data_IF_307635531817
#
_entry.id   IF_307635531817
#
_cell.length_a   1.000
_cell.length_b   1.000
_cell.length_c   1.000
_cell.angle_alpha   90.00
_cell.angle_beta   90.00
_cell.angle_gamma   90.00
#
_symmetry.space_group_name_H-M   'P 1'
#
loop_
_entity.id
_entity.type
_entity.pdbx_description
1 polymer ?
#
# COMPACT_ATOMS: atom_id res chain seq x y z
N UNK A 1 26.94 -0.92 25.52
CA UNK A 1 26.49 -2.19 24.46
C UNK A 1 24.53 -1.80 24.36
N UNK A 2 23.83 -1.75 23.66
CA UNK A 2 22.92 -1.41 22.90
C UNK A 2 21.68 -3.23 22.65
N UNK A 3 21.07 -3.09 23.21
CA UNK A 3 19.48 -4.26 22.65
C UNK A 3 19.77 -4.77 21.48
N UNK A 4 20.22 -6.08 20.59
CA UNK A 4 20.17 -5.91 19.19
C UNK A 4 18.72 -5.09 18.81
N UNK A 5 17.21 -5.70 19.45
CA UNK A 5 15.86 -5.36 18.91
C UNK A 5 15.80 -3.34 18.62
N UNK A 6 16.51 -2.71 19.67
CA UNK A 6 16.05 -1.82 19.85
C UNK A 6 17.40 -0.79 18.73
N UNK A 7 18.23 -1.38 18.24
CA UNK A 7 19.56 -0.98 17.25
C UNK A 7 19.39 -1.48 15.82
N UNK A 8 18.23 -2.87 15.66
CA UNK A 8 17.33 -2.81 14.35
C UNK A 8 15.45 -1.90 14.04
N UNK A 9 15.50 -1.67 15.55
CA UNK A 9 14.51 -0.88 15.20
C UNK A 9 14.67 1.10 15.08
N UNK A 10 15.96 1.19 15.65
CA UNK A 10 16.73 2.11 15.01
C UNK A 10 17.33 2.63 13.48
N UNK A 11 17.70 1.53 13.02
CA UNK A 11 18.28 0.87 11.96
C UNK A 11 16.85 1.01 10.56
N UNK A 12 16.03 0.31 11.08
CA UNK A 12 14.71 0.37 10.42
C UNK A 12 14.31 1.75 9.91
N UNK A 13 14.00 2.77 10.93
CA UNK A 13 13.66 3.98 10.90
C UNK A 13 14.57 4.70 10.11
N UNK A 14 15.81 4.98 9.96
CA UNK A 14 16.47 5.63 9.10
C UNK A 14 16.04 4.84 7.89
N UNK A 15 15.97 3.78 7.66
CA UNK A 15 16.04 3.54 6.23
C UNK A 15 14.66 3.86 5.76
N UNK A 16 13.96 3.36 6.53
CA UNK A 16 12.59 4.05 6.15
C UNK A 16 12.24 5.16 5.60
N UNK A 17 13.04 6.26 6.36
CA UNK A 17 12.79 7.86 6.19
C UNK A 17 13.62 8.08 5.17
N UNK A 18 14.97 7.13 4.94
CA UNK A 18 15.72 7.54 3.48
C UNK A 18 14.96 6.94 2.34
N UNK A 19 14.61 5.84 2.41
CA UNK A 19 13.99 5.44 1.47
C UNK A 19 12.68 5.87 0.88
N UNK A 20 11.84 6.69 2.25
CA UNK A 20 10.39 7.15 1.48
C UNK A 20 11.07 8.60 1.06
N UNK A 21 11.80 9.52 1.72
CA UNK A 21 12.72 10.62 1.10
C UNK A 21 13.07 10.52 -0.95
N UNK A 22 13.39 9.11 -0.75
CA UNK A 22 14.09 9.39 -2.53
C UNK A 22 12.31 8.59 -3.13
N UNK A 23 11.76 8.01 -2.50
CA UNK A 23 10.78 7.45 -3.46
C UNK A 23 9.79 8.95 -3.57
N UNK A 24 9.10 9.52 -2.32
CA UNK A 24 8.32 10.95 -2.22
C UNK A 24 8.95 11.84 -3.63
N UNK A 25 10.36 11.88 -3.47
CA UNK A 25 10.61 12.78 -4.58
C UNK A 25 10.35 12.55 -6.13
N UNK A 26 10.84 10.82 -6.62
CA UNK A 26 10.46 10.43 -7.42
C UNK A 26 9.05 10.14 -8.03
N UNK A 27 8.22 10.32 -6.72
CA UNK A 27 6.84 10.32 -7.52
C UNK A 27 6.26 11.61 -8.01
N UNK A 28 6.40 12.69 -6.87
CA UNK A 28 6.79 14.62 -7.08
C UNK A 28 6.99 14.81 -8.78
N UNK A 29 8.28 13.86 -8.93
CA UNK A 29 8.99 14.63 -10.44
C UNK A 29 8.17 13.59 -11.54
N UNK A 30 7.37 12.99 -10.88
CA UNK A 30 6.65 11.90 -12.17
C UNK A 30 5.22 12.45 -12.37
N UNK A 31 4.46 13.03 -11.11
CA UNK A 31 3.39 13.34 -11.30
C UNK A 31 3.10 14.90 -10.94
N UNK A 32 4.03 15.75 -10.90
CA UNK A 32 3.97 17.27 -11.00
C UNK A 32 5.33 17.92 -11.40
N UNK A 33 5.29 18.55 -12.40
CA UNK A 33 5.84 19.70 -13.18
C UNK A 33 5.36 20.69 -14.13
N UNK A 34 5.37 21.91 -13.10
CA UNK A 34 4.72 23.31 -13.55
C UNK A 34 4.82 23.87 -14.42
N UNK A 35 6.61 23.94 -14.70
CA UNK A 35 7.44 24.09 -15.99
C UNK A 35 6.90 23.91 -17.37
N UNK A 36 6.71 22.19 -16.96
CA UNK A 36 6.74 21.36 -18.36
C UNK A 36 4.98 21.48 -18.24
N UNK A 37 4.25 21.87 -17.60
CA UNK A 37 2.55 21.62 -17.41
C UNK A 37 1.86 20.68 -17.25
N UNK A 38 2.84 19.73 -16.08
CA UNK A 38 2.37 18.18 -15.69
C UNK A 38 2.09 18.17 -14.82
N UNK A 39 0.21 17.79 -14.67
CA UNK A 39 -0.20 18.04 -13.40
C UNK A 39 -1.42 16.54 -13.30
N UNK A 40 -0.12 15.53 -12.71
CA UNK A 40 -1.07 14.03 -12.97
C UNK A 40 -1.76 13.50 -11.95
N UNK A 41 -2.80 12.54 -12.36
CA UNK A 41 -3.07 11.92 -10.81
C UNK A 41 -2.50 10.91 -10.48
N UNK A 42 -2.69 10.39 -9.15
CA UNK A 42 -2.11 8.61 -8.72
C UNK A 42 -2.53 7.66 -9.79
N UNK A 43 -3.92 8.08 -10.95
CA UNK A 43 -4.36 7.15 -11.61
C UNK A 43 -4.06 7.35 -12.95
N UNK A 44 -3.07 8.22 -13.18
CA UNK A 44 -2.66 8.15 -14.75
C UNK A 44 -3.70 9.26 -15.25
N UNK A 45 -4.56 10.57 -14.95
CA UNK A 45 -4.99 10.80 -15.48
C UNK A 45 -4.18 12.34 -15.54
N UNK A 46 -4.37 13.02 -16.72
CA UNK A 46 -3.49 14.02 -16.36
C UNK A 46 -4.81 15.25 -16.29
N UNK A 47 -4.33 16.07 -15.02
CA UNK A 47 -5.39 17.03 -14.43
C UNK A 47 -6.06 18.36 -14.96
N UNK A 48 -4.79 18.49 -16.19
CA UNK A 48 -5.46 19.82 -16.98
C UNK A 48 -6.10 19.90 -17.92
N UNK A 49 -7.01 18.34 -18.21
CA UNK A 49 -7.91 18.03 -18.88
C UNK A 49 -8.78 17.68 -18.12
N UNK A 50 -9.84 18.33 -19.33
CA UNK A 50 -11.64 17.33 -18.37
C UNK A 50 -11.55 16.29 -18.31
N UNK A 51 -11.97 15.29 -17.66
CA UNK A 51 -11.54 14.11 -17.13
C UNK A 51 -13.19 13.64 -17.10
N UNK A 52 -13.52 13.10 -18.57
CA UNK A 52 -15.09 12.72 -18.64
C UNK A 52 -15.07 11.16 -18.37
N UNK A 53 -16.05 10.81 -17.92
CA UNK A 53 -16.48 9.66 -17.40
C UNK A 53 -16.16 8.13 -18.04
N UNK A 54 -15.97 8.12 -19.71
CA UNK A 54 -15.74 7.61 -20.72
C UNK A 54 -14.16 7.44 -21.01
N UNK A 55 -13.34 8.17 -20.30
CA UNK A 55 -12.06 8.36 -20.42
C UNK A 55 -11.38 7.61 -19.55
N UNK A 56 -11.69 6.76 -18.70
CA UNK A 56 -11.31 6.29 -16.99
C UNK A 56 -10.42 5.26 -17.79
N UNK A 57 -10.16 4.77 -18.82
CA UNK A 57 -9.11 3.68 -19.18
C UNK A 57 -7.68 4.35 -20.14
N UNK A 58 -8.34 5.34 -20.54
CA UNK A 58 -7.24 6.26 -21.43
C UNK A 58 -6.05 7.09 -20.51
N UNK A 59 -5.31 5.90 -19.85
CA UNK A 59 -4.12 6.87 -18.90
C UNK A 59 -3.45 7.96 -20.51
N UNK A 60 -2.93 9.07 -19.52
CA UNK A 60 -2.60 9.82 -20.43
C UNK A 60 -0.63 9.09 -20.46
N UNK A 61 -0.48 8.52 -21.38
CA UNK A 61 0.78 8.37 -21.68
C UNK A 61 1.99 8.92 -20.63
N UNK A 62 2.02 10.23 -20.57
CA UNK A 62 2.44 11.10 -19.58
C UNK A 62 2.35 10.62 -18.14
N UNK A 63 1.05 10.07 -17.83
CA UNK A 63 0.76 10.39 -16.18
C UNK A 63 0.48 9.19 -15.87
N UNK A 64 0.70 7.55 -17.07
CA UNK A 64 1.06 6.35 -16.74
C UNK A 64 2.29 5.98 -15.66
N UNK A 65 3.37 6.95 -15.99
CA UNK A 65 4.50 6.95 -14.90
C UNK A 65 4.07 7.27 -13.26
N UNK A 66 3.39 8.61 -13.54
CA UNK A 66 2.94 8.41 -12.10
C UNK A 66 2.13 7.53 -11.71
N UNK A 67 1.08 7.10 -12.25
CA UNK A 67 0.48 6.33 -11.86
C UNK A 67 1.12 4.94 -11.59
N UNK A 68 2.27 4.82 -12.05
CA UNK A 68 3.23 3.09 -11.40
C UNK A 68 3.92 3.51 -10.33
N UNK A 69 4.43 5.02 -10.76
CA UNK A 69 5.17 5.22 -8.84
C UNK A 69 4.54 5.16 -7.63
N UNK A 70 3.28 5.85 -7.52
CA UNK A 70 2.35 5.80 -6.51
C UNK A 70 2.19 4.63 -6.54
N UNK A 71 1.52 4.02 -7.02
CA UNK A 71 1.03 2.61 -6.64
C UNK A 71 1.81 1.91 -6.21
N UNK A 72 3.16 2.05 -6.39
CA UNK A 72 4.31 1.15 -5.85
C UNK A 72 4.54 1.86 -4.74
N UNK A 73 4.62 2.80 -4.26
CA UNK A 73 5.02 3.68 -3.09
C UNK A 73 3.66 3.47 -2.43
N UNK A 74 2.31 3.23 -2.24
CA UNK A 74 0.92 3.40 -1.44
C UNK A 74 1.85 1.38 -0.72
N UNK A 75 1.81 1.03 -1.79
CA UNK A 75 2.28 -0.69 -1.02
C UNK A 75 3.07 -0.88 -0.14
N UNK A 76 4.26 0.05 -1.06
CA UNK A 76 5.27 0.05 0.18
C UNK A 76 5.32 0.34 1.67
N UNK A 77 4.32 1.42 1.39
CA UNK A 77 4.16 2.59 3.07
C UNK A 77 3.45 1.35 3.62
N UNK A 78 1.85 0.45 2.69
CA UNK A 78 1.25 -0.19 3.80
C UNK A 78 2.39 -1.04 4.04
N UNK A 79 3.15 -1.78 3.88
CA UNK A 79 4.07 -2.62 4.09
C UNK A 79 4.63 -2.49 5.80
N UNK A 80 5.49 -0.90 5.34
CA UNK A 80 6.36 -0.47 6.46
C UNK A 80 5.39 -0.62 7.20
N UNK A 81 4.09 0.30 7.17
CA UNK A 81 3.48 0.70 8.28
C UNK A 81 2.69 -1.08 9.40
N UNK A 82 2.75 -2.25 8.43
CA UNK A 82 2.85 -3.27 9.49
C UNK A 82 3.94 -3.33 10.10
N UNK A 83 5.56 -3.55 9.25
CA UNK A 83 6.65 -4.09 9.88
C UNK A 83 6.44 -2.59 11.08
N UNK A 84 6.21 -1.42 11.31
CA UNK A 84 6.35 -0.56 12.64
C UNK A 84 5.56 -0.82 13.65
N UNK A 85 3.85 -1.54 13.39
CA UNK A 85 3.04 -1.75 14.24
C UNK A 85 3.79 -3.25 14.73
N UNK A 86 4.34 -4.40 14.32
CA UNK A 86 5.19 -5.08 14.63
C UNK A 86 6.21 -4.65 15.59
N UNK A 87 7.43 -3.94 15.61
CA UNK A 87 8.03 -3.13 16.52
C UNK A 87 7.47 -2.35 17.33
N UNK A 88 6.72 -1.68 17.64
CA UNK A 88 5.83 -0.97 18.40
C UNK A 88 5.37 -2.06 19.63
N UNK A 89 4.94 -3.01 18.89
CA UNK A 89 4.20 -4.27 19.57
C UNK A 89 5.37 -4.98 20.44
N UNK A 90 6.66 -5.11 19.88
CA UNK A 90 7.75 -5.59 20.28
C UNK A 90 8.16 -4.58 21.70
N UNK A 91 8.38 -3.56 20.98
CA UNK A 91 8.70 -2.39 21.92
C UNK A 91 8.36 -2.39 23.64
N UNK A 92 6.97 -2.63 23.36
CA UNK A 92 6.01 -2.33 24.48
C UNK A 92 6.03 -3.80 25.82
N UNK A 93 5.92 -5.08 24.35
CA UNK A 93 6.61 -6.22 25.64
C UNK A 93 8.13 -5.98 25.57
N UNK A 94 8.93 -5.96 25.17
CA UNK A 94 10.87 -5.53 26.12
C UNK A 94 10.85 -5.37 27.03
N UNK A 95 9.96 -4.00 27.10
CA UNK A 95 9.62 -3.02 28.29
C UNK A 95 8.92 -3.54 29.08
N UNK A 96 8.25 -4.35 29.23
CA UNK A 96 7.48 -5.08 30.73
C UNK A 96 8.30 -6.23 31.06
N UNK A 97 8.32 -6.98 29.41
CA UNK A 97 9.35 -8.06 30.14
C UNK A 97 10.50 -7.68 31.55
N UNK A 98 11.43 -6.75 31.45
CA UNK A 98 12.68 -5.89 32.18
C UNK A 98 11.80 -5.35 33.15
N UNK A 99 10.74 -4.46 33.73
CA UNK A 99 10.08 -4.24 34.56
C UNK A 99 9.56 -5.04 35.42
N UNK A 100 9.29 -6.04 34.88
CA UNK A 100 7.83 -6.16 35.82
C UNK A 100 8.70 -8.23 36.55
N UNK A 101 10.06 -8.37 36.00
CA UNK A 101 11.38 -9.36 36.77
C UNK A 101 11.54 -8.66 37.83
N UNK A 102 10.70 -8.52 39.03
CA UNK A 102 10.92 -8.71 40.33
C UNK A 102 12.03 -10.17 40.77
N UNK A 103 12.85 -10.34 40.26
CA UNK A 103 13.78 -11.71 40.85
C UNK A 103 13.72 -13.23 39.90
N UNK A 104 14.06 -13.31 38.84
CA UNK A 104 14.11 -14.45 37.99
C UNK A 104 15.45 -15.04 38.60
N UNK A 105 15.61 -16.13 39.06
CA UNK A 105 16.66 -16.94 39.94
C UNK A 105 17.24 -17.48 39.14
N UNK A 106 17.44 -17.34 37.75
CA UNK A 106 18.19 -18.49 36.65
C UNK A 106 18.29 -17.32 34.98
N UNK A 107 18.97 -16.14 35.50
CA UNK A 107 19.20 -15.46 34.06
C UNK A 107 20.75 -15.48 33.43
N UNK A 108 20.57 -16.03 32.53
CA UNK A 108 22.43 -15.42 31.45
C UNK A 108 22.77 -14.23 31.90
N UNK A 109 23.78 -13.86 32.12
CA UNK A 109 24.48 -12.63 31.30
C UNK A 109 24.06 -11.97 30.81
N UNK A 110 23.48 -12.19 29.45
CA UNK A 110 23.27 -11.25 28.41
C UNK A 110 21.71 -10.89 28.25
N UNK A 111 20.97 -11.17 29.30
CA UNK A 111 19.61 -10.91 30.10
C UNK A 111 19.44 -10.01 31.02
N UNK A 112 20.61 -10.43 31.85
CA UNK A 112 20.73 -9.01 33.32
C UNK A 112 21.35 -7.95 32.60
N UNK A 113 22.02 -8.03 31.49
CA UNK A 113 23.00 -6.92 30.46
C UNK A 113 21.57 -5.95 30.12
N UNK A 114 20.43 -7.01 29.48
CA UNK A 114 19.46 -6.29 28.91
C UNK A 114 18.42 -5.40 29.57
N UNK A 115 18.47 -6.24 30.80
CA UNK A 115 17.60 -5.78 32.23
C UNK A 115 18.14 -4.29 32.59
N UNK A 116 19.50 -4.43 32.93
CA UNK A 116 19.87 -3.28 33.39
C UNK A 116 19.65 -1.89 31.83
N UNK A 117 19.98 -2.17 30.94
CA UNK A 117 19.66 -0.97 29.72
C UNK A 117 18.01 -0.73 29.67
N UNK A 118 16.97 -1.75 29.67
CA UNK A 118 15.78 -1.48 29.65
C UNK A 118 15.59 -0.36 30.91
N UNK A 119 15.93 -0.91 32.06
CA UNK A 119 15.54 -0.02 33.15
C UNK A 119 16.45 1.22 33.07
N UNK A 120 17.39 1.41 31.97
CA UNK A 120 18.01 3.20 31.83
C UNK A 120 17.22 3.74 30.89
N UNK A 121 16.74 2.75 30.05
CA UNK A 121 15.48 3.67 29.55
C UNK A 121 14.54 4.07 29.76
N UNK A 122 13.25 3.52 30.75
CA UNK A 122 12.87 3.93 31.45
C UNK A 122 12.69 4.93 32.01
N UNK A 123 13.97 5.00 33.27
CA UNK A 123 14.68 6.47 34.15
C UNK A 123 14.75 7.31 32.93
N UNK A 124 15.23 7.40 32.03
CA UNK A 124 15.21 8.15 31.23
C UNK A 124 13.97 8.64 30.31
N UNK A 125 13.05 8.38 30.73
CA UNK A 125 11.59 8.91 30.66
C UNK A 125 11.09 7.93 29.04
N UNK A 126 11.86 7.02 28.39
CA UNK A 126 11.37 6.11 27.67
C UNK A 126 10.85 5.08 27.86
N UNK A 127 9.61 4.92 28.68
CA UNK A 127 8.96 3.73 29.45
C UNK A 127 7.94 3.60 28.13
N UNK A 128 7.24 4.97 27.67
CA UNK A 128 6.41 4.75 26.46
C UNK A 128 7.27 4.51 25.65
N UNK A 129 6.48 3.87 24.39
CA UNK A 129 6.64 3.66 23.25
C UNK A 129 6.81 5.14 22.13
N UNK A 130 6.02 5.81 22.59
CA UNK A 130 5.98 6.90 21.62
C UNK A 130 7.02 8.00 22.23
N UNK A 131 7.20 7.95 23.65
CA UNK A 131 8.40 8.91 24.10
C UNK A 131 9.52 8.32 22.96
N UNK A 132 9.80 6.94 22.70
CA UNK A 132 10.87 6.33 22.07
C UNK A 132 10.87 6.72 20.98
N UNK A 133 9.68 7.08 19.98
CA UNK A 133 9.58 6.84 18.67
C UNK A 133 9.57 8.80 18.37
N UNK A 134 10.17 9.59 19.20
CA UNK A 134 10.48 11.09 18.99
C UNK A 134 12.32 10.97 19.13
N UNK A 135 12.11 10.25 19.40
CA UNK A 135 14.34 10.10 19.26
C UNK A 135 14.29 9.65 18.21
N UNK A 136 13.79 8.28 16.99
CA UNK A 136 13.50 7.99 16.05
C UNK A 136 13.45 9.29 14.66
N UNK A 137 11.91 10.05 15.19
CA UNK A 137 11.85 11.29 14.69
C UNK A 137 13.43 12.08 14.68
N UNK A 138 14.19 12.07 15.19
CA UNK A 138 15.54 12.63 15.49
C UNK A 138 16.19 12.30 15.16
N UNK A 139 16.51 10.75 14.04
CA UNK A 139 17.25 10.53 13.41
C UNK A 139 17.79 10.98 11.99
N UNK A 140 18.99 10.62 11.06
CA UNK A 140 20.07 11.47 10.54
C UNK A 140 18.82 11.64 9.26
N UNK A 141 18.24 10.89 9.03
CA UNK A 141 17.22 11.15 7.86
C UNK A 141 15.81 11.13 8.18
N UNK A 142 15.57 11.00 9.25
CA UNK A 142 14.28 11.15 9.56
C UNK A 142 13.97 13.03 9.94
N UNK A 143 14.66 13.42 10.18
CA UNK A 143 14.93 15.24 10.57
C UNK A 143 15.14 16.05 9.44
N UNK A 144 13.70 16.14 8.85
CA UNK A 144 13.53 17.24 7.53
C UNK A 144 13.86 18.77 7.95
N UNK A 145 14.68 19.84 7.25
CA UNK A 145 14.30 21.20 7.71
C UNK A 145 13.33 21.62 6.76
N UNK A 146 12.19 20.73 6.16
CA UNK A 146 11.07 21.03 5.02
C UNK A 146 9.59 20.42 6.06
N UNK A 147 9.06 21.11 6.33
CA UNK A 147 7.58 21.17 7.19
C UNK A 147 6.22 20.07 6.50
N UNK A 148 6.73 20.46 4.97
CA UNK A 148 5.74 19.40 3.84
C UNK A 148 5.81 17.90 3.96
N UNK A 149 7.05 17.70 3.90
CA UNK A 149 7.35 16.33 3.86
C UNK A 149 7.88 16.04 5.02
N UNK A 150 7.51 16.30 6.28
CA UNK A 150 8.27 16.08 7.73
C UNK A 150 7.51 14.22 8.34
N UNK A 151 8.51 13.83 8.31
CA UNK A 151 8.04 12.40 9.00
C UNK A 151 7.89 12.44 10.56
N UNK A 152 6.58 12.03 10.61
CA UNK A 152 6.25 12.13 12.22
C UNK A 152 5.86 10.43 12.99
N UNK A 153 6.47 9.64 13.67
CA UNK A 153 6.00 8.13 13.35
C UNK A 153 4.98 8.33 14.69
N UNK A 154 4.86 10.35 15.64
CA UNK A 154 3.64 10.09 16.47
C UNK A 154 2.82 10.46 15.58
N UNK A 155 2.96 10.88 14.98
CA UNK A 155 1.64 11.83 13.76
C UNK A 155 -0.08 10.75 14.25
N UNK A 156 -0.90 11.90 13.94
CA UNK A 156 -2.10 11.20 13.68
C UNK A 156 -2.57 11.74 12.61
N UNK A 157 -3.35 10.92 11.82
CA UNK A 157 -3.88 11.14 10.94
C UNK A 157 -3.14 11.33 9.48
N UNK A 158 -3.34 12.94 8.85
CA UNK A 158 -2.56 12.89 7.48
C UNK A 158 -1.54 13.75 7.93
N UNK A 159 -0.64 13.42 8.82
CA UNK A 159 0.36 13.69 9.47
C UNK A 159 1.51 12.94 10.02
N UNK A 160 0.96 12.06 9.69
CA UNK A 160 1.68 10.83 10.52
C UNK A 160 3.19 10.18 9.53
N UNK A 161 3.69 9.29 10.00
CA UNK A 161 5.01 8.98 8.63
C UNK A 161 4.39 8.35 7.79
N UNK A 162 3.58 7.02 7.59
CA UNK A 162 2.84 6.81 6.91
C UNK A 162 1.35 7.44 6.04
N UNK A 163 1.48 8.61 6.34
CA UNK A 163 0.66 9.42 5.08
C UNK A 163 0.99 9.15 3.33
N UNK A 164 0.33 9.14 2.89
CA UNK A 164 0.15 9.37 1.57
C UNK A 164 0.73 10.67 0.79
N UNK A 165 1.22 10.79 0.00
CA UNK A 165 1.91 12.19 -0.41
C UNK A 165 0.40 12.78 -1.86
N UNK A 166 0.82 14.13 -1.31
CA UNK A 166 -0.23 15.05 -1.94
C UNK A 166 -0.40 14.81 -3.44
N UNK A 167 1.16 14.33 -4.09
CA UNK A 167 1.16 13.92 -5.30
C UNK A 167 0.59 12.85 -5.86
N UNK A 168 0.73 12.13 -4.83
CA UNK A 168 -0.18 10.62 -5.34
C UNK A 168 -1.60 10.83 -5.03
N UNK A 169 -2.21 12.01 -5.64
CA UNK A 169 -3.99 11.90 -5.02
C UNK A 169 -4.59 11.81 -6.09
N UNK A 170 -6.12 11.84 -6.51
CA UNK A 170 -6.72 11.96 -7.59
C UNK A 170 -6.91 13.46 -8.09
N UNK A 171 -7.35 12.88 -9.31
CA UNK A 171 -6.99 15.42 -9.63
C UNK A 171 -8.52 15.87 -8.91
N UNK A 172 -8.16 16.65 -8.52
CA UNK A 172 -9.12 17.90 -8.14
C UNK A 172 -10.18 17.92 -8.38
N UNK A 173 -11.42 18.11 -8.06
CA UNK A 173 -12.98 18.34 -8.49
C UNK A 173 -12.87 19.55 -9.37
N UNK A 174 -11.85 20.33 -9.73
CA UNK A 174 -11.66 21.66 -10.96
C UNK A 174 -10.36 21.20 -11.74
N UNK A 175 -10.70 21.18 -13.38
CA UNK A 175 -9.92 21.64 -14.18
C UNK A 175 -8.24 22.38 -13.85
N UNK A 176 -7.15 21.62 -13.81
CA UNK A 176 -5.91 22.50 -13.22
C UNK A 176 -5.45 23.30 -14.85
N UNK A 177 -5.10 24.55 -13.58
CA UNK A 177 -4.86 25.62 -15.69
C UNK A 177 -3.15 25.83 -14.49
N UNK A 178 -2.98 25.17 -15.98
CA UNK A 178 -0.99 26.06 -15.76
C UNK A 178 -0.77 27.01 -16.58
N UNK A 179 -0.44 28.19 -15.64
CA UNK A 179 0.17 29.46 -16.49
C UNK A 179 1.41 30.03 -15.69
N UNK A 180 2.16 30.62 -16.30
CA UNK A 180 3.45 31.73 -15.80
C UNK A 180 4.04 30.50 -15.02
N UNK A 181 4.56 29.16 -15.03
CA UNK A 181 5.08 28.22 -14.52
C UNK A 181 4.34 28.15 -13.23
N UNK A 182 3.32 27.90 -12.93
CA UNK A 182 2.47 27.61 -11.76
C UNK A 182 1.12 27.10 -12.67
N UNK A 183 0.63 25.54 -11.54
CA UNK A 183 -0.59 25.02 -12.14
C UNK A 183 -1.61 25.01 -10.73
N UNK A 184 -2.66 25.24 -11.02
CA UNK A 184 -3.56 25.46 -9.87
C UNK A 184 -5.25 25.45 -10.52
N UNK A 185 -6.14 25.05 -9.74
CA UNK A 185 -7.30 24.51 -9.86
C UNK A 185 -7.81 25.87 -10.42
N UNK A 186 -8.52 25.69 -11.33
CA UNK A 186 -8.98 26.59 -12.65
C UNK A 186 -10.93 27.18 -11.89
N UNK A 187 -10.30 28.48 -10.86
CA UNK A 187 -11.42 28.88 -9.90
C UNK A 187 -11.37 30.18 -10.25
N UNK A 188 -12.91 30.83 -9.83
CA UNK A 188 -13.01 32.00 -9.78
C UNK A 188 -14.06 32.59 -9.05
N UNK A 189 -13.61 33.57 -7.55
CA UNK A 189 -13.96 33.48 -6.96
C UNK A 189 -14.04 32.92 -5.49
N UNK A 190 -13.40 31.07 -5.90
CA UNK A 190 -13.46 30.39 -4.87
C UNK A 190 -14.51 28.89 -5.88
N UNK A 191 -15.18 30.15 -6.56
CA UNK A 191 -15.88 28.83 -7.47
C UNK A 191 -15.28 28.12 -8.43
N UNK A 192 -15.50 26.63 -8.73
CA UNK A 192 -14.75 25.84 -9.58
C UNK A 192 -15.44 26.69 -10.97
N UNK A 193 -14.39 26.69 -11.96
CA UNK A 193 -15.10 27.44 -13.65
C UNK A 193 -15.07 26.08 -14.24
N UNK A 194 -14.74 25.27 -14.03
CA UNK A 194 -14.35 24.01 -14.68
C UNK A 194 -14.46 22.29 -13.66
N UNK A 195 -15.55 22.15 -13.35
CA UNK A 195 -15.23 20.88 -12.73
C UNK A 195 -15.83 19.77 -12.98
N UNK A 196 -14.51 19.04 -12.37
CA UNK A 196 -14.67 17.49 -13.28
C UNK A 196 -15.63 16.75 -13.27
N UNK A 197 -16.01 16.13 -13.86
CA UNK A 197 -17.42 15.38 -14.39
C UNK A 197 -17.15 14.37 -13.30
N UNK A 198 -16.22 13.84 -12.75
CA UNK A 198 -16.30 12.71 -11.83
C UNK A 198 -16.19 13.06 -10.42
N UNK A 199 -17.40 13.43 -10.27
CA UNK A 199 -17.82 13.65 -8.74
C UNK A 199 -18.00 11.88 -8.13
N UNK A 200 -17.21 11.65 -7.59
CA UNK A 200 -17.50 10.59 -6.60
C UNK A 200 -19.26 10.80 -5.97
N UNK A 201 -20.04 9.12 -6.18
CA UNK A 201 -21.65 9.05 -5.43
C UNK A 201 -20.95 9.14 -4.07
N UNK A 202 -20.84 9.68 -3.42
CA UNK A 202 -20.61 9.34 -2.13
C UNK A 202 -21.97 8.91 -1.41
N UNK A 203 -23.32 8.79 -2.06
CA UNK A 203 -24.37 8.62 -1.30
C UNK A 203 -25.43 7.57 -2.34
N UNK A 204 -23.83 6.32 -2.77
CA UNK A 204 -24.30 5.01 -2.84
C UNK A 204 -23.73 4.10 -2.07
N UNK A 205 -24.48 2.89 -1.96
CA UNK A 205 -24.01 1.77 -1.08
C UNK A 205 -22.83 1.16 -2.14
N UNK A 206 -21.67 0.70 -1.93
CA UNK A 206 -20.42 0.39 -2.84
C UNK A 206 -21.21 -1.57 -2.74
N UNK A 207 -20.73 -2.23 -3.70
CA UNK A 207 -20.22 -3.51 -3.75
C UNK A 207 -19.40 -4.55 -2.77
N UNK A 208 -18.95 -4.83 -1.56
CA UNK A 208 -17.80 -4.78 -1.50
C UNK A 208 -16.84 -6.20 -1.93
N UNK A 209 -15.49 -5.95 -2.52
CA UNK A 209 -14.90 -7.29 -3.56
C UNK A 209 -14.00 -7.82 -1.84
N UNK A 210 -13.92 -8.59 -1.63
CA UNK A 210 -12.39 -9.01 -1.00
C UNK A 210 -11.65 -9.39 -2.14
N UNK A 211 -10.30 -9.15 -2.01
CA UNK A 211 -9.12 -9.09 -2.70
C UNK A 211 -7.50 -9.53 -2.11
N UNK A 212 -7.17 -10.36 -2.47
CA UNK A 212 -5.86 -11.26 -2.29
C UNK A 212 -4.94 -10.25 -2.85
N UNK A 213 -3.80 -9.51 -2.28
CA UNK A 213 -3.22 -8.85 -2.52
C UNK A 213 -1.58 -9.49 -2.02
N UNK A 214 -0.90 -9.69 -2.95
CA UNK A 214 0.41 -10.34 -2.63
C UNK A 214 1.73 -8.92 -2.13
N UNK A 215 1.50 -7.55 -2.96
CA UNK A 215 3.01 -6.48 -3.31
C UNK A 215 3.72 -6.94 -3.90
N UNK A 216 4.60 -5.49 -3.97
CA UNK A 216 5.77 -5.51 -5.31
C UNK A 216 7.25 -6.00 -4.35
N UNK A 217 7.69 -6.78 -2.88
CA UNK A 217 8.19 -6.59 -2.59
C UNK A 217 9.44 -8.07 -3.08
N UNK A 218 10.70 -8.01 -3.39
CA UNK A 218 11.52 -9.56 -3.42
C UNK A 218 11.50 -10.38 -2.46
N UNK A 219 10.01 -10.31 -1.84
CA UNK A 219 10.15 -11.74 -1.12
C UNK A 219 9.40 -12.51 -1.73
N UNK A 220 9.20 -14.44 -1.21
CA UNK A 220 8.89 -15.16 -1.98
C UNK A 220 7.30 -14.87 -1.94
N UNK A 221 6.60 -15.44 -3.00
CA UNK A 221 4.74 -15.64 -2.84
C UNK A 221 4.54 -16.20 -1.29
N UNK A 222 5.05 -17.55 -0.73
CA UNK A 222 4.51 -18.11 0.53
C UNK A 222 4.90 -16.94 1.48
N UNK A 223 6.10 -16.51 1.71
CA UNK A 223 5.83 -15.56 2.77
C UNK A 223 5.18 -14.22 2.74
N UNK A 224 5.11 -13.68 1.19
CA UNK A 224 3.59 -12.44 1.11
C UNK A 224 2.97 -12.86 1.42
N UNK A 225 1.77 -13.74 1.05
CA UNK A 225 0.97 -14.56 1.57
C UNK A 225 1.39 -15.35 2.94
N UNK A 226 1.84 -15.12 3.48
CA UNK A 226 1.72 -16.04 4.49
C UNK A 226 0.44 -16.20 5.88
N UNK A 227 -0.22 -15.05 5.50
CA UNK A 227 -1.23 -15.29 6.72
C UNK A 227 -2.51 -16.39 5.75
N UNK A 228 -2.31 -15.82 4.66
CA UNK A 228 -3.38 -16.40 3.45
C UNK A 228 -3.27 -18.09 3.77
N UNK A 229 -1.95 -18.69 3.45
CA UNK A 229 -1.15 -19.62 3.26
C UNK A 229 -1.63 -20.54 4.39
N UNK A 230 -1.46 -20.12 6.14
CA UNK A 230 -1.85 -20.59 7.13
C UNK A 230 -3.02 -20.53 7.69
N UNK A 231 -4.27 -19.62 7.13
CA UNK A 231 -5.48 -19.71 7.55
C UNK A 231 -5.99 -19.29 6.06
N UNK A 232 -6.71 -19.44 5.18
CA UNK A 232 -7.14 -18.42 4.05
C UNK A 232 -8.77 -18.01 4.62
N UNK A 233 -9.15 -18.37 5.28
CA UNK A 233 -10.34 -18.11 6.01
C UNK A 233 -10.86 -17.19 7.13
N UNK A 234 -9.47 -16.73 7.13
CA UNK A 234 -9.23 -15.71 8.68
C UNK A 234 -9.69 -14.44 8.14
N UNK A 235 -11.01 -13.57 8.98
CA UNK A 235 -11.48 -12.99 9.38
C UNK A 235 -10.83 -11.27 9.24
N UNK A 236 -9.29 -11.14 10.06
CA UNK A 236 -8.28 -10.49 10.12
C UNK A 236 -7.11 -10.65 9.40
N UNK A 237 -7.20 -11.51 8.29
CA UNK A 237 -5.96 -12.53 7.09
C UNK A 237 -5.98 -10.64 6.40
N UNK A 238 -4.26 -10.45 6.52
CA UNK A 238 -3.79 -8.86 6.50
C UNK A 238 -3.37 -9.26 4.63
N UNK A 239 -3.64 -10.37 4.99
CA UNK A 239 -2.89 -10.26 2.98
C UNK A 239 -4.24 -9.70 1.84
N UNK A 240 -5.70 -10.12 2.44
CA UNK A 240 -6.55 -9.16 2.10
C UNK A 240 -7.00 -7.31 2.14
N UNK A 241 -7.32 -7.40 1.13
CA UNK A 241 -7.99 -5.41 0.90
C UNK A 241 -9.47 -5.75 0.29
N UNK A 242 -10.13 -4.62 0.76
CA UNK A 242 -11.11 -4.79 0.46
C UNK A 242 -11.87 -3.21 -0.97
N UNK A 243 -12.16 -3.88 -1.72
CA UNK A 243 -12.53 -2.88 -2.92
C UNK A 243 -14.34 -2.54 -2.79
N UNK A 244 -14.41 -1.35 -2.62
CA UNK A 244 -15.96 -0.90 -2.51
C UNK A 244 -16.16 -0.16 -4.00
N UNK A 245 -16.71 -1.15 -4.87
CA UNK A 245 -17.47 -0.29 -5.96
C UNK A 245 -18.47 -0.04 -5.90
N UNK A 246 -18.79 0.64 -6.73
CA UNK A 246 -19.91 1.29 -6.92
C UNK A 246 -20.04 1.85 -8.45
N UNK A 247 -21.15 1.04 -8.41
CA UNK A 247 -21.94 1.20 -10.06
C UNK A 247 -23.13 1.84 -9.93
N UNK A 248 -23.72 2.99 -11.31
CA UNK A 248 -25.04 3.48 -11.20
C UNK A 248 -25.24 3.33 -12.71
N UNK A 249 -24.32 3.94 -13.73
CA UNK A 249 -24.35 3.61 -14.91
C UNK A 249 -23.19 4.02 -15.88
N UNK A 250 -23.01 3.74 -16.74
CA UNK A 250 -21.92 3.81 -17.80
C UNK A 250 -21.01 4.81 -17.58
N UNK A 251 -21.54 6.04 -17.19
CA UNK A 251 -21.34 7.62 -17.26
C UNK A 251 -20.72 7.31 -15.31
N UNK A 252 -21.09 6.22 -14.58
CA UNK A 252 -20.98 6.20 -13.23
C UNK A 252 -20.34 4.55 -12.41
N UNK A 253 -19.13 4.68 -12.68
CA UNK A 253 -18.43 3.37 -12.34
C UNK A 253 -16.67 3.31 -11.91
N UNK A 254 -17.04 3.34 -10.85
CA UNK A 254 -15.30 3.27 -9.71
C UNK A 254 -15.40 2.02 -8.49
N UNK A 255 -13.95 1.52 -8.84
CA UNK A 255 -13.92 0.64 -7.27
C UNK A 255 -12.89 1.19 -6.62
N UNK A 256 -13.41 1.68 -4.72
CA UNK A 256 -12.22 2.00 -4.16
C UNK A 256 -11.54 1.31 -3.09
N UNK A 257 -9.87 0.86 -4.02
CA UNK A 257 -9.72 -0.05 -3.37
C UNK A 257 -9.31 1.00 -1.44
N UNK A 258 -10.01 0.32 -0.82
CA UNK A 258 -9.93 0.36 0.64
C UNK A 258 -8.30 -0.59 1.71
N UNK A 259 -7.71 -0.57 1.45
CA UNK A 259 -6.57 -0.84 2.26
C UNK A 259 -7.18 -1.58 3.72
N UNK A 260 -7.08 -2.73 4.53
CA UNK A 260 -7.33 -2.66 5.67
C UNK A 260 -6.57 -2.34 6.64
N UNK A 261 -5.29 -1.44 6.84
CA UNK A 261 -4.67 -0.33 7.40
C UNK A 261 -4.95 0.98 7.01
N UNK A 262 -5.97 1.03 6.50
CA UNK A 262 -6.30 2.83 5.68
C UNK A 262 -7.50 2.93 7.04
N UNK A 263 -7.60 2.89 8.60
CA UNK A 263 -8.09 2.70 9.55
C UNK A 263 -8.83 4.48 9.73
N UNK A 264 -8.08 5.65 9.36
CA UNK A 264 -8.18 6.89 8.78
C UNK A 264 -9.76 7.27 8.12
N UNK A 265 -10.58 7.55 8.78
CA UNK A 265 -11.74 7.91 8.12
C UNK A 265 -11.41 9.72 7.75
N UNK A 266 -11.17 9.43 6.70
CA UNK A 266 -11.03 10.63 5.00
C UNK A 266 -9.67 10.55 4.54
N UNK A 267 -9.19 9.27 4.54
CA UNK A 267 -7.76 8.90 3.91
C UNK A 267 -8.58 8.67 2.33
N UNK A 268 -7.81 9.73 1.38
CA UNK A 268 -8.43 9.25 -0.06
C UNK A 268 -7.53 8.06 -0.39
N UNK A 269 -9.04 7.25 -0.41
CA UNK A 269 -8.84 5.57 -0.99
C UNK A 269 -8.59 5.32 -2.68
N UNK A 270 -7.49 4.16 -3.02
CA UNK A 270 -6.88 4.56 -4.32
C UNK A 270 -8.23 4.24 -5.07
N UNK A 271 -8.88 4.94 -6.00
CA UNK A 271 -9.71 4.97 -6.72
C UNK A 271 -9.08 4.42 -7.99
N UNK A 272 -9.66 3.33 -8.02
CA UNK A 272 -9.41 2.37 -9.44
C UNK A 272 -10.89 3.07 -10.05
N UNK A 273 -10.48 2.89 -11.58
CA UNK A 273 -11.69 2.82 -12.10
C UNK A 273 -12.34 1.71 -12.81
N UNK A 274 -13.15 1.45 -13.04
CA UNK A 274 -13.84 0.32 -13.46
C UNK A 274 -13.14 -0.21 -14.87
N UNK A 275 -12.72 0.83 -15.39
CA UNK A 275 -12.10 0.53 -17.10
C UNK A 275 -10.32 0.03 -16.12
N UNK A 276 -10.09 0.27 -14.93
CA UNK A 276 -8.59 0.26 -14.71
C UNK A 276 -8.43 -1.31 -13.98
N UNK A 277 -9.18 -2.36 -14.28
CA UNK A 277 -9.09 -3.49 -13.96
C UNK A 277 -7.86 -4.26 -13.93
N UNK A 278 -6.83 -3.60 -14.42
CA UNK A 278 -5.28 -3.55 -14.81
C UNK A 278 -4.54 -4.13 -12.91
N UNK A 279 -5.10 -3.43 -12.05
CA UNK A 279 -4.37 -3.19 -11.44
C UNK A 279 -4.88 -5.12 -10.38
N UNK A 280 -5.73 -5.43 -10.97
CA UNK A 280 -5.76 -6.97 -10.18
C UNK A 280 -5.29 -8.19 -11.37
N UNK A 281 -5.15 -7.85 -12.49
CA UNK A 281 -4.61 -8.51 -13.72
C UNK A 281 -3.38 -8.58 -13.55
N UNK A 282 -2.74 -7.15 -13.21
CA UNK A 282 -1.40 -7.43 -12.85
C UNK A 282 -0.49 -8.36 -11.85
N UNK A 283 -1.33 -7.56 -10.73
CA UNK A 283 -1.32 -9.02 -9.36
C UNK A 283 -1.51 -10.03 -9.82
N UNK A 284 -2.73 -10.68 -10.17
CA UNK A 284 -2.76 -11.70 -10.68
C UNK A 284 -1.58 -12.64 -11.64
N UNK A 285 -1.18 -11.84 -12.77
CA UNK A 285 -0.03 -11.95 -13.51
C UNK A 285 1.33 -11.79 -12.57
N UNK A 286 1.56 -10.89 -12.22
CA UNK A 286 2.86 -11.27 -11.39
C UNK A 286 3.21 -12.10 -10.26
N UNK A 287 2.03 -12.41 -9.56
CA UNK A 287 1.78 -13.57 -8.65
C UNK A 287 1.70 -14.40 -9.30
N UNK A 288 1.24 -15.20 -10.15
CA UNK A 288 1.09 -16.38 -11.39
C UNK A 288 3.11 -16.71 -11.32
N UNK A 289 3.55 -15.73 -11.94
CA UNK A 289 4.97 -15.97 -12.31
C UNK A 289 6.11 -16.02 -11.16
N UNK A 290 5.59 -15.71 -10.17
CA UNK A 290 5.99 -15.69 -8.98
C UNK A 290 5.99 -17.17 -8.18
N UNK A 291 4.30 -17.91 -8.43
CA UNK A 291 4.23 -18.91 -7.89
C UNK A 291 4.98 -20.05 -8.74
N UNK A 292 4.83 -20.34 -10.55
CA UNK A 292 5.25 -20.80 -11.29
C UNK A 292 6.79 -20.51 -10.97
N UNK A 293 7.42 -19.77 -10.33
CA UNK A 293 9.21 -19.55 -10.13
C UNK A 293 9.12 -20.74 -8.58
N UNK A 294 8.15 -20.46 -7.46
CA UNK A 294 8.28 -21.24 -6.84
C UNK A 294 8.44 -22.75 -6.53
N UNK A 295 7.35 -22.90 -6.89
CA UNK A 295 6.69 -24.43 -7.46
C UNK A 295 7.42 -24.93 -8.72
N UNK A 296 8.08 -24.74 -9.53
CA UNK A 296 9.02 -24.77 -10.14
C UNK A 296 10.21 -26.01 -9.85
N UNK A 297 11.08 -25.48 -8.56
CA UNK A 297 11.42 -26.12 -7.68
C UNK A 297 11.03 -27.48 -7.34
N UNK A 298 9.79 -27.76 -7.29
CA UNK A 298 9.05 -28.75 -6.58
C UNK A 298 8.85 -29.40 -7.17
N UNK A 299 8.56 -28.96 -8.57
CA UNK A 299 8.14 -30.00 -9.60
C UNK A 299 9.18 -30.61 -11.08
N UNK A 300 10.26 -30.18 -10.78
CA UNK A 300 11.57 -30.42 -11.07
C UNK A 300 12.35 -31.52 -10.77
N UNK A 301 12.44 -31.84 -9.01
CA UNK A 301 12.84 -32.77 -8.16
C UNK A 301 12.31 -33.98 -8.39
N UNK A 302 12.21 -34.48 -10.34
CA UNK A 302 11.41 -35.82 -9.83
C UNK A 302 12.40 -36.89 -9.89
N UNK A 303 13.41 -36.49 -9.10
CA UNK A 303 14.81 -37.78 -8.86
C UNK A 303 14.74 -37.97 -7.42
N UNK A 304 14.11 -37.32 -6.75
CA UNK A 304 14.40 -37.46 -5.30
C UNK A 304 12.52 -38.14 -4.49
N UNK A 305 12.23 -39.16 -4.34
CA UNK A 305 11.64 -40.02 -3.71
C UNK A 305 11.15 -39.47 -2.27
N UNK A 306 12.03 -38.54 -1.77
CA UNK A 306 11.18 -37.59 -0.56
C UNK A 306 10.92 -36.40 -1.34
N UNK A 307 9.28 -36.24 -1.12
CA UNK A 307 8.56 -35.18 -0.85
C UNK A 307 8.91 -34.51 0.00
N UNK A 308 9.90 -33.41 -0.04
CA UNK A 308 9.67 -32.33 0.84
C UNK A 308 8.74 -31.61 1.73
N UNK A 309 8.35 -31.71 3.15
CA UNK A 309 6.99 -30.89 3.38
C UNK A 309 6.78 -29.66 3.29
N UNK A 310 7.92 -28.95 2.97
CA UNK A 310 7.39 -27.97 2.70
C UNK A 310 6.93 -27.54 0.81
N UNK A 311 6.89 -28.48 0.16
CA UNK A 311 6.21 -28.41 -1.26
C UNK A 311 5.33 -28.94 -1.11
N UNK A 312 4.78 -29.16 -0.40
CA UNK A 312 2.88 -30.40 0.14
C UNK A 312 2.53 -28.69 -0.04
N UNK A 313 3.22 -28.05 1.54
CA UNK A 313 2.27 -27.56 1.47
C UNK A 313 2.45 -25.73 0.81
N UNK A 314 3.34 -25.50 0.11
CA UNK A 314 3.35 -24.13 -0.70
C UNK A 314 2.58 -25.01 -2.22
N UNK A 315 2.20 -26.11 -2.24
CA UNK A 315 1.34 -26.90 -3.31
C UNK A 315 -0.39 -26.77 -2.91
N UNK A 316 -0.63 -26.60 -1.79
CA UNK A 316 -1.53 -26.73 -1.00
C UNK A 316 -2.06 -25.24 -1.12
N UNK A 317 -0.97 -24.23 -0.49
CA UNK A 317 -1.28 -22.67 -0.50
C UNK A 317 -1.82 -22.25 -2.00
N UNK A 318 -0.74 -22.90 -2.84
CA UNK A 318 -1.06 -22.47 -4.42
C UNK A 318 -2.69 -22.49 -4.79
N UNK A 319 -2.83 -24.05 -4.76
CA UNK A 319 -4.11 -24.65 -4.84
C UNK A 319 -5.56 -23.76 -4.11
N UNK A 320 -5.52 -23.18 -3.37
CA UNK A 320 -5.96 -22.34 -1.98
C UNK A 320 -6.19 -21.00 -2.75
N UNK A 321 -4.81 -20.55 -3.17
CA UNK A 321 -4.83 -19.10 -3.97
C UNK A 321 -5.26 -19.41 -5.29
N UNK A 322 -5.34 -20.19 -5.85
CA UNK A 322 -6.14 -20.26 -7.38
C UNK A 322 -7.65 -19.93 -7.02
N UNK A 323 -8.23 -21.30 -6.28
CA UNK A 323 -9.46 -21.37 -5.80
C UNK A 323 -9.70 -19.96 -5.16
N UNK A 324 -8.93 -19.18 -4.40
CA UNK A 324 -9.60 -17.87 -3.87
C UNK A 324 -9.44 -16.67 -5.18
N UNK A 325 -8.68 -16.54 -6.03
CA UNK A 325 -8.91 -16.13 -7.03
C UNK A 325 -9.62 -16.57 -8.52
N UNK A 326 -10.46 -17.59 -8.43
CA UNK A 326 -11.67 -17.81 -9.09
C UNK A 326 -12.92 -16.89 -8.58
N UNK A 327 -12.85 -17.19 -7.08
CA UNK A 327 -14.15 -16.39 -6.34
C UNK A 327 -14.07 -14.73 -6.41
N UNK A 328 -12.54 -14.47 -6.09
CA UNK A 328 -12.07 -13.01 -6.41
C UNK A 328 -12.72 -12.43 -7.78
N UNK A 329 -12.42 -13.20 -9.26
CA UNK A 329 -12.66 -13.39 -10.91
C UNK A 329 -14.42 -12.93 -10.43
N UNK A 330 -14.87 -14.38 -9.73
CA UNK A 330 -16.27 -14.41 -9.76
C UNK A 330 -17.17 -12.85 -9.36
N UNK A 331 -16.92 -12.27 -8.26
CA UNK A 331 -17.21 -11.14 -8.07
C UNK A 331 -17.08 -9.89 -8.49
N UNK A 332 -16.09 -9.97 -8.83
CA UNK A 332 -15.31 -8.95 -9.82
C UNK A 332 -16.43 -9.00 -11.04
N UNK A 333 -16.37 -10.33 -11.46
CA UNK A 333 -17.58 -10.59 -12.88
C UNK A 333 -18.72 -9.69 -12.55
N UNK A 334 -19.22 -10.19 -11.44
CA UNK A 334 -20.50 -9.92 -10.53
C UNK A 334 -20.84 -8.12 -10.79
N UNK A 335 -19.79 -7.80 -10.41
CA UNK A 335 -19.50 -5.91 -10.47
C UNK A 335 -20.23 -5.64 -11.93
N UNK A 336 -19.75 -6.24 -12.95
CA UNK A 336 -19.55 -5.82 -14.22
C UNK A 336 -20.29 -6.35 -14.81
N UNK A 337 -21.21 -7.67 -14.83
CA UNK A 337 -22.14 -8.14 -15.25
C UNK A 337 -23.54 -7.29 -16.22
N UNK A 338 -23.92 -6.29 -15.80
CA UNK A 338 -24.53 -5.91 -16.93
C UNK A 338 -24.03 -4.63 -17.54
N UNK A 339 -22.73 -4.34 -17.66
CA UNK A 339 -22.32 -3.79 -18.55
C UNK A 339 -20.86 -3.94 -19.63
N UNK A 340 -22.05 -4.53 -20.49
CA UNK A 340 -21.75 -4.87 -21.94
C UNK A 340 -21.09 -4.37 -22.78
N UNK A 341 -20.69 -2.93 -22.40
CA UNK A 341 -19.74 -2.17 -23.70
C UNK A 341 -18.42 -1.90 -22.88
N UNK A 342 -18.34 -2.01 -21.78
CA UNK A 342 -17.22 -1.69 -20.71
C UNK A 342 -16.31 -3.14 -20.71
N UNK A 343 -17.16 -4.00 -20.88
CA UNK A 343 -16.68 -5.96 -20.63
C UNK A 343 -15.96 -5.91 -21.65
N UNK A 344 -16.77 -5.48 -22.92
CA UNK A 344 -15.68 -5.62 -24.01
C UNK A 344 -14.82 -4.91 -24.67
N UNK A 345 -14.66 -3.47 -24.15
CA UNK A 345 -13.29 -3.17 -23.64
C UNK A 345 -12.35 -3.58 -23.29
N UNK A 346 -12.50 -3.97 -21.92
CA UNK A 346 -11.95 -5.08 -20.63
C UNK A 346 -11.23 -6.41 -21.59
N UNK A 347 -12.37 -6.70 -22.24
CA UNK A 347 -11.96 -7.86 -23.07
C UNK A 347 -10.82 -7.94 -23.96
N UNK A 348 -10.54 -6.54 -24.76
CA UNK A 348 -10.04 -6.77 -25.93
C UNK A 348 -8.40 -5.58 -25.17
N UNK A 349 -8.98 -5.21 -24.04
CA UNK A 349 -7.67 -5.05 -23.78
C UNK A 349 -6.86 -5.95 -22.99
N UNK A 350 -7.06 -7.19 -22.09
CA UNK A 350 -6.92 -8.04 -21.67
C UNK A 350 -5.84 -8.95 -22.90
N UNK A 351 -6.91 -9.39 -23.65
CA UNK A 351 -6.15 -9.79 -24.94
C UNK A 351 -4.97 -9.38 -25.89
N UNK A 352 -5.37 -8.28 -25.74
CA UNK A 352 -4.35 -7.38 -26.42
C UNK A 352 -2.84 -7.24 -25.45
N UNK A 353 -2.82 -8.15 -23.88
CA UNK A 353 -1.56 -8.02 -23.09
C UNK A 353 -1.07 -9.31 -23.15
N UNK A 354 -1.67 -10.43 -24.20
CA UNK A 354 -1.55 -11.87 -24.35
C UNK A 354 -0.95 -12.21 -25.81
N UNK A 355 -1.90 -11.00 -26.48
CA UNK A 355 -0.83 -11.12 -28.21
C UNK A 355 0.37 -10.19 -28.33
#
# INVERSE_FOLDING_TARGET
YVPQFLRWFDEWSEEFCRKRNITLKSAKEACRDDEKKLYCSQNGFDCTKLIRNKNYCSRDSKCTTCSNKCISYDLWLRDRREEFQKQKTKYTKEIGKYISSNGISNININNKYYENFYKKLKKEEYEKVDDFLKLLNNGSYCKTENTEDAIDFNGTDDKDAFDRSEYCQPCPNCVVQCKDGKCQQKKKNGTCEEPQINTVVRDMTPTPIKVLFSGDHQKDITEKLSSFCKNPESENNRDYQTWQCYYKSSDYNNCEMKGSSYKVEGDPNIIVSHECFHLWVQSLLIDTIKWETKLKKCINNTNVTNCYNKCNKNCECFENWVEQKKKEWENVNDVYKDQKQSLSIYYKNLNNLFD
#
